data_IF_203912399148
#
_entry.id   IF_203912399148
#
_cell.length_a   1.000
_cell.length_b   1.000
_cell.length_c   1.000
_cell.angle_alpha   90.00
_cell.angle_beta   90.00
_cell.angle_gamma   90.00
#
_symmetry.space_group_name_H-M   'P 1'
#
loop_
_entity.id
_entity.type
_entity.pdbx_description
1 polymer ?
#
# COMPACT_ATOMS: atom_id res chain seq x y z
N UNK A 1 -20.66 17.23 1.02
CA UNK A 1 -19.91 16.99 1.95
C UNK A 1 -18.09 17.32 1.19
N UNK A 2 -17.85 18.50 2.07
CA UNK A 2 -16.22 19.30 1.73
C UNK A 2 -15.42 17.84 2.20
N UNK A 3 -13.94 17.77 1.19
CA UNK A 3 -12.88 16.87 1.06
C UNK A 3 -12.68 16.71 2.39
N UNK A 4 -12.69 17.18 3.16
CA UNK A 4 -11.95 17.19 5.04
C UNK A 4 -12.67 16.59 5.58
N UNK A 5 -14.20 17.02 5.65
CA UNK A 5 -15.29 16.22 6.59
C UNK A 5 -14.76 14.51 5.31
N UNK A 6 -14.90 14.29 4.48
CA UNK A 6 -14.80 12.79 3.91
C UNK A 6 -13.52 12.24 4.49
N UNK A 7 -12.54 12.96 4.66
CA UNK A 7 -10.82 12.69 5.24
C UNK A 7 -11.49 12.25 6.41
N UNK A 8 -11.97 13.28 7.30
CA UNK A 8 -11.96 12.64 8.96
C UNK A 8 -12.48 11.55 8.91
N UNK A 9 -14.03 11.46 7.95
CA UNK A 9 -14.98 10.32 8.62
C UNK A 9 -14.15 8.90 8.26
N UNK A 10 -13.31 9.04 6.77
CA UNK A 10 -12.77 8.02 6.26
C UNK A 10 -11.65 7.16 7.52
N UNK A 11 -10.91 8.58 7.91
CA UNK A 11 -10.06 8.19 9.12
C UNK A 11 -10.11 7.10 10.33
N UNK A 12 -11.22 7.84 10.66
CA UNK A 12 -12.11 7.21 11.66
C UNK A 12 -12.73 5.97 11.75
N UNK A 13 -13.51 5.60 10.13
CA UNK A 13 -13.78 4.54 10.60
C UNK A 13 -12.78 3.36 10.04
N UNK A 14 -11.55 3.94 9.22
CA UNK A 14 -10.43 2.89 9.65
C UNK A 14 -9.86 2.70 11.01
N UNK A 15 -9.75 3.64 11.91
CA UNK A 15 -9.36 3.13 13.39
C UNK A 15 -10.47 2.53 13.71
N UNK A 16 -11.67 2.56 13.95
CA UNK A 16 -12.89 2.06 14.67
C UNK A 16 -12.63 0.45 13.87
N UNK A 17 -12.09 -0.09 12.81
CA UNK A 17 -12.20 -0.74 12.77
C UNK A 17 -10.83 -1.76 12.36
N UNK A 18 -9.80 -0.82 13.30
CA UNK A 18 -8.98 -1.70 13.60
C UNK A 18 -7.22 -1.18 13.15
N UNK A 19 -7.31 -0.65 12.25
CA UNK A 19 -6.05 -0.46 11.23
C UNK A 19 -5.38 0.63 12.22
N UNK A 20 -3.99 0.45 11.91
CA UNK A 20 -2.88 1.33 12.85
C UNK A 20 -2.88 2.81 12.35
N UNK A 21 -2.86 2.63 10.76
CA UNK A 21 -2.82 3.86 10.31
C UNK A 21 -3.59 4.14 8.79
N UNK A 22 -4.19 5.22 8.54
CA UNK A 22 -4.60 5.36 7.41
C UNK A 22 -4.34 6.85 6.64
N UNK A 23 -3.95 6.85 5.54
CA UNK A 23 -3.26 7.79 4.84
C UNK A 23 -4.33 8.04 3.23
N UNK A 24 -4.44 9.10 2.63
CA UNK A 24 -5.06 9.64 1.33
C UNK A 24 -4.40 10.37 0.69
N UNK A 25 -3.61 9.62 -0.46
CA UNK A 25 -3.36 10.41 -1.38
C UNK A 25 -4.32 10.97 -3.02
N UNK A 26 -3.80 12.00 -3.35
CA UNK A 26 -4.50 12.06 -4.46
C UNK A 26 -4.48 11.12 -5.88
N UNK A 27 -5.29 10.69 -6.39
CA UNK A 27 -5.01 9.86 -7.58
C UNK A 27 -4.46 10.51 -8.77
N UNK A 28 -3.27 10.19 -8.95
CA UNK A 28 -2.70 11.27 -10.29
C UNK A 28 -1.44 10.32 -10.60
N UNK A 29 -0.87 10.82 -12.04
CA UNK A 29 0.17 10.07 -12.46
C UNK A 29 1.48 10.25 -11.25
N UNK A 30 2.52 9.74 -11.22
CA UNK A 30 3.40 9.72 -10.27
C UNK A 30 5.04 10.09 -10.79
N UNK A 31 4.57 11.08 -11.47
CA UNK A 31 6.30 11.88 -12.04
C UNK A 31 7.52 11.64 -11.40
N UNK A 32 7.10 11.43 -10.25
CA UNK A 32 8.88 11.41 -9.37
C UNK A 32 9.32 9.80 -9.28
N UNK A 33 8.33 8.84 -9.41
CA UNK A 33 8.33 7.53 -9.03
C UNK A 33 8.65 7.01 -10.46
N UNK A 34 8.11 7.32 -12.10
CA UNK A 34 8.13 6.99 -13.00
C UNK A 34 9.66 6.38 -13.78
N UNK A 35 10.80 7.24 -13.06
CA UNK A 35 11.89 7.49 -13.67
C UNK A 35 12.63 6.52 -12.78
N UNK A 36 12.27 6.39 -11.65
CA UNK A 36 12.88 5.17 -10.88
C UNK A 36 12.19 4.10 -10.84
N UNK A 37 11.24 3.56 -11.13
CA UNK A 37 10.63 2.23 -11.61
C UNK A 37 11.22 1.76 -12.88
N UNK A 38 11.45 2.46 -14.13
CA UNK A 38 11.68 2.34 -14.86
C UNK A 38 13.24 2.29 -15.23
N UNK A 39 14.26 2.96 -14.29
CA UNK A 39 15.87 2.64 -14.01
C UNK A 39 15.84 1.16 -13.34
N UNK A 40 15.02 1.04 -12.47
CA UNK A 40 15.02 -0.33 -11.34
C UNK A 40 14.61 -1.80 -12.47
N UNK A 41 13.83 -1.27 -13.18
CA UNK A 41 13.44 -2.52 -14.40
C UNK A 41 14.24 -2.70 -15.43
N UNK A 42 14.81 -1.54 -16.12
CA UNK A 42 16.62 -1.46 -16.75
C UNK A 42 17.34 -2.55 -16.12
N UNK A 43 17.79 -2.46 -14.83
CA UNK A 43 18.40 -2.78 -14.49
C UNK A 43 18.30 -4.58 -13.78
N UNK A 44 16.84 -5.09 -13.98
CA UNK A 44 16.99 -6.55 -14.10
C UNK A 44 16.41 -7.07 -12.14
N UNK A 45 15.99 -5.69 -11.60
CA UNK A 45 16.11 -5.80 -9.85
C UNK A 45 14.75 -6.85 -9.83
N UNK A 46 13.96 -7.15 -10.56
CA UNK A 46 12.84 -7.91 -10.95
C UNK A 46 13.23 -9.19 -10.71
N UNK A 47 14.33 -9.79 -10.85
CA UNK A 47 15.11 -10.83 -10.73
C UNK A 47 13.80 -11.94 -11.99
N UNK A 48 13.43 -13.01 -11.20
CA UNK A 48 11.97 -13.69 -12.38
C UNK A 48 10.75 -12.86 -12.46
N UNK A 49 10.65 -12.19 -11.69
CA UNK A 49 8.90 -11.37 -11.68
C UNK A 49 9.08 -10.32 -12.69
N UNK A 50 8.77 -10.78 -13.95
CA UNK A 50 8.33 -10.41 -15.06
C UNK A 50 7.23 -9.35 -15.41
N UNK A 51 6.37 -10.14 -14.59
CA UNK A 51 5.06 -9.75 -14.83
C UNK A 51 5.05 -8.24 -14.07
N UNK A 52 6.41 -7.73 -13.11
CA UNK A 52 6.17 -6.07 -12.71
C UNK A 52 6.24 -5.11 -13.42
N UNK A 53 7.18 -5.99 -15.50
CA UNK A 53 7.32 -5.02 -16.49
C UNK A 53 6.14 -4.72 -16.95
N UNK A 54 4.90 -5.67 -16.77
CA UNK A 54 3.70 -5.87 -17.59
C UNK A 54 2.76 -4.61 -16.92
N UNK A 55 1.95 -3.66 -17.90
CA UNK A 55 1.09 -2.65 -17.36
C UNK A 55 2.01 -1.54 -16.55
N UNK A 56 2.82 -1.26 -17.13
CA UNK A 56 3.79 -0.16 -16.52
C UNK A 56 2.62 1.15 -15.82
N UNK A 57 2.38 1.49 -17.47
CA UNK A 57 1.42 2.73 -17.03
C UNK A 57 0.15 2.79 -15.73
N UNK A 58 -0.35 1.71 -15.63
CA UNK A 58 -1.26 1.30 -14.45
C UNK A 58 -0.42 1.59 -13.16
N UNK A 59 0.66 1.44 -13.22
CA UNK A 59 1.49 0.96 -11.71
C UNK A 59 2.05 2.63 -11.29
N UNK A 60 1.76 3.86 -12.66
CA UNK A 60 2.62 5.15 -12.34
C UNK A 60 0.65 5.74 -11.71
N UNK A 61 0.01 5.92 -12.97
CA UNK A 61 -1.51 5.99 -13.02
C UNK A 61 -2.71 5.18 -12.10
N UNK A 62 -3.14 5.67 -10.94
CA UNK A 62 -4.21 4.75 -10.57
C UNK A 62 -5.10 4.88 -10.72
N UNK A 63 -5.55 5.94 -11.88
CA UNK A 63 -6.81 6.56 -12.87
C UNK A 63 -6.97 5.26 -14.12
N UNK A 64 -6.03 5.15 -13.97
CA UNK A 64 -6.10 3.82 -15.30
C UNK A 64 -6.55 2.64 -15.03
N UNK A 65 -6.56 1.90 -13.68
CA UNK A 65 -6.84 1.04 -12.60
C UNK A 65 -8.66 1.05 -12.58
N UNK A 66 -8.69 2.45 -12.33
CA UNK A 66 -10.00 2.51 -11.69
C UNK A 66 -10.99 4.15 -12.48
N UNK A 67 -11.02 4.12 -13.23
CA UNK A 67 -12.16 4.94 -14.17
C UNK A 67 -12.28 6.20 -13.28
N UNK A 68 -12.15 7.27 -13.12
CA UNK A 68 -12.79 8.35 -12.36
C UNK A 68 -12.50 8.34 -11.05
N UNK A 69 -11.11 7.85 -10.54
CA UNK A 69 -10.40 7.96 -9.14
C UNK A 69 -9.89 8.60 -9.22
N UNK A 70 -10.32 9.31 -7.46
CA UNK A 70 -9.80 11.12 -7.35
C UNK A 70 -8.47 10.70 -6.54
N UNK A 71 -8.84 9.96 -5.57
CA UNK A 71 -8.30 9.38 -4.28
C UNK A 71 -7.67 8.41 -3.65
N UNK A 72 -6.46 7.79 -3.21
CA UNK A 72 -5.91 6.53 -3.27
C UNK A 72 -5.90 6.65 -1.36
N UNK A 73 -6.77 5.53 -0.81
CA UNK A 73 -6.79 5.07 0.75
C UNK A 73 -6.03 4.07 0.68
N UNK A 74 -4.62 4.65 1.71
CA UNK A 74 -3.72 3.77 2.07
C UNK A 74 -3.81 2.96 3.39
N UNK A 75 -4.20 2.19 3.69
CA UNK A 75 -4.26 1.09 5.33
C UNK A 75 -3.17 0.75 5.86
N UNK A 76 -2.74 1.16 7.11
CA UNK A 76 -1.56 -0.20 7.61
C UNK A 76 -1.99 -0.88 8.83
N UNK A 77 -2.11 -2.19 8.98
CA UNK A 77 -2.21 -3.19 9.69
C UNK A 77 -0.79 -4.08 10.31
N UNK A 78 -0.95 -3.75 11.50
CA UNK A 78 0.27 -4.69 11.91
C UNK A 78 -0.22 -6.37 12.10
N UNK A 79 0.36 -6.74 11.65
CA UNK A 79 0.19 -8.73 11.69
C UNK A 79 1.12 -9.12 12.99
N UNK A 80 1.95 -8.03 13.66
CA UNK A 80 2.59 -8.68 14.93
C UNK A 80 1.36 -9.45 15.61
N UNK A 81 1.55 -10.62 16.12
CA UNK A 81 0.67 -11.46 17.00
C UNK A 81 0.76 -10.39 18.57
N UNK A 82 0.00 -10.43 19.16
CA UNK A 82 -0.67 -10.37 20.37
C UNK A 82 -0.38 -10.74 21.37
N UNK A 83 0.32 -12.53 21.08
CA UNK A 83 0.80 -13.31 22.35
C UNK A 83 2.51 -13.59 21.54
N UNK A 84 3.28 -14.22 22.42
CA UNK A 84 4.35 -14.36 21.65
C UNK A 84 3.97 -15.92 21.30
N UNK A 85 4.13 -16.31 20.12
CA UNK A 85 3.86 -17.38 19.31
C UNK A 85 4.85 -18.82 19.87
N UNK A 86 6.11 -18.13 20.04
CA UNK A 86 6.85 -18.95 20.82
C UNK A 86 7.03 -19.56 21.87
N UNK A 87 6.11 -19.03 22.88
CA UNK A 87 5.70 -19.46 24.06
C UNK A 87 4.72 -20.72 24.22
N UNK A 88 3.56 -20.38 23.06
CA UNK A 88 2.48 -21.45 22.66
C UNK A 88 3.27 -22.52 21.86
N UNK A 89 4.07 -22.38 21.30
CA UNK A 89 4.26 -23.68 20.52
C UNK A 89 6.12 -22.88 20.11
N UNK A 90 7.25 -23.86 21.13
CA UNK A 90 8.77 -23.90 20.72
C UNK A 90 8.97 -24.17 19.76
N UNK A 91 8.66 -24.69 18.43
CA UNK A 91 9.09 -24.99 17.13
C UNK A 91 8.45 -23.70 16.11
N UNK A 92 7.66 -22.70 16.69
CA UNK A 92 7.51 -21.43 15.82
C UNK A 92 8.41 -20.41 15.45
N UNK A 93 8.21 -19.66 14.51
CA UNK A 93 9.09 -18.37 14.22
C UNK A 93 9.27 -17.22 14.84
N UNK A 94 10.34 -16.61 15.87
CA UNK A 94 9.89 -15.38 16.48
C UNK A 94 9.50 -14.40 15.18
N UNK A 95 8.42 -13.80 15.19
CA UNK A 95 8.24 -12.65 14.27
C UNK A 95 8.93 -11.63 14.89
N UNK A 96 9.68 -10.47 14.20
CA UNK A 96 10.33 -9.43 14.72
C UNK A 96 9.20 -8.07 14.84
N UNK A 97 9.24 -7.24 16.17
CA UNK A 97 8.18 -6.38 16.16
C UNK A 97 8.80 -5.11 15.56
#
# INVERSE_FOLDING_TARGET
MSKLQNSIQIKKIASDLGFSYCGIAKAEFLEEEAPRLEAWLKHGYQGKMSYLENHFDKRLDPTLLVPGAKSVISLIYTYYPEKDLTKENPDSFKIAK
#
